data_IF_089507321809
#
_entry.id   IF_089507321809
#
_cell.length_a   1.000
_cell.length_b   1.000
_cell.length_c   1.000
_cell.angle_alpha   90.00
_cell.angle_beta   90.00
_cell.angle_gamma   90.00
#
_symmetry.space_group_name_H-M   'P 1'
#
loop_
_entity.id
_entity.type
_entity.pdbx_description
1 polymer ?
#
# COMPACT_ATOMS: atom_id res chain seq x y z
N UNK A 1 -4.85 -4.74 10.16
CA UNK A 1 -4.84 -6.05 8.89
C UNK A 1 -4.75 -5.53 7.45
N UNK A 2 -4.26 -6.69 6.87
CA UNK A 2 -4.62 -6.72 5.26
C UNK A 2 -5.27 -7.37 4.36
N UNK A 3 -6.08 -6.82 3.39
CA UNK A 3 -6.55 -7.08 2.53
C UNK A 3 -6.44 -7.74 1.47
N UNK A 4 -6.64 -8.04 1.08
CA UNK A 4 -6.20 -8.38 -1.20
C UNK A 4 -4.99 -8.47 -0.71
N UNK A 5 -4.36 -9.08 -2.61
CA UNK A 5 -3.10 -9.16 -2.19
C UNK A 5 -1.91 -8.26 -2.71
N UNK A 6 -0.95 -8.09 -2.29
CA UNK A 6 0.08 -7.37 -2.56
C UNK A 6 0.70 -8.03 -3.79
N UNK A 7 0.87 -7.27 -4.63
CA UNK A 7 1.89 -7.54 -5.59
C UNK A 7 3.12 -7.84 -5.39
N UNK A 8 4.20 -8.52 -6.39
CA UNK A 8 5.42 -8.59 -5.02
C UNK A 8 6.11 -9.38 -5.79
N UNK A 9 7.49 -9.56 -4.85
CA UNK A 9 8.17 -10.23 -4.10
C UNK A 9 8.54 -9.62 -2.95
N UNK A 10 8.36 -10.53 -1.84
CA UNK A 10 8.32 -10.52 -0.16
C UNK A 10 8.81 -11.41 0.61
N UNK A 11 9.59 -11.72 1.04
CA UNK A 11 9.94 -12.66 2.25
C UNK A 11 10.10 -14.13 0.92
N UNK A 12 9.89 -13.78 0.06
CA UNK A 12 10.64 -14.96 -0.58
C UNK A 12 9.04 -15.61 -1.19
N UNK A 13 8.54 -15.21 -1.10
CA UNK A 13 6.99 -15.22 -1.95
C UNK A 13 6.49 -14.33 -3.59
N UNK A 14 6.37 -14.81 -3.98
CA UNK A 14 6.21 -14.01 -5.27
C UNK A 14 4.25 -14.32 -5.78
N UNK A 15 4.13 -12.92 -5.73
CA UNK A 15 2.91 -12.93 -6.39
C UNK A 15 2.89 -12.22 -7.30
N UNK A 16 3.74 -12.60 -8.48
CA UNK A 16 3.96 -11.77 -9.99
C UNK A 16 2.98 -12.44 -10.94
N UNK A 17 2.69 -13.51 -10.91
CA UNK A 17 1.33 -14.61 -11.23
C UNK A 17 0.45 -14.37 -11.47
N UNK A 18 0.25 -13.60 -10.12
CA UNK A 18 -1.28 -13.79 -9.76
C UNK A 18 -2.06 -12.46 -10.66
N UNK A 19 -3.63 -12.96 -11.05
CA UNK A 19 -4.64 -11.73 -12.14
C UNK A 19 -4.50 -10.50 -11.91
N UNK A 20 -4.84 -9.62 -12.55
CA UNK A 20 -4.36 -7.94 -12.25
C UNK A 20 -5.77 -7.73 -11.34
N UNK A 21 -7.31 -8.72 -11.43
CA UNK A 21 -8.20 -8.43 -10.61
C UNK A 21 -7.86 -8.80 -9.06
N UNK A 22 -7.16 -9.74 -8.83
CA UNK A 22 -6.75 -9.78 -7.37
C UNK A 22 -6.05 -8.91 -6.33
N UNK A 23 -5.46 -8.11 -7.53
CA UNK A 23 -4.41 -7.34 -6.70
C UNK A 23 -5.14 -5.99 -6.55
N UNK A 24 -6.39 -5.95 -6.25
CA UNK A 24 -7.36 -4.64 -5.98
C UNK A 24 -8.36 -5.49 -4.93
N UNK A 25 -8.10 -4.28 -3.98
CA UNK A 25 -9.61 -4.58 -2.83
C UNK A 25 -10.58 -4.16 -3.43
N UNK A 26 -11.77 -4.93 -2.90
CA UNK A 26 -13.15 -4.64 -3.36
C UNK A 26 -13.65 -3.68 -2.35
N UNK A 27 -14.54 -2.39 -1.94
CA UNK A 27 -15.15 -2.14 -1.07
C UNK A 27 -15.79 -3.06 -0.14
N UNK A 28 -16.70 -3.79 -0.73
CA UNK A 28 -16.96 -4.74 0.07
C UNK A 28 -15.79 -6.00 1.12
N UNK A 29 -14.49 -5.87 0.66
CA UNK A 29 -13.93 -6.19 1.42
C UNK A 29 -13.49 -5.42 2.41
N UNK A 30 -13.07 -4.17 2.32
CA UNK A 30 -13.09 -2.84 3.02
C UNK A 30 -14.41 -2.97 4.44
N UNK A 31 -15.49 -3.22 3.97
CA UNK A 31 -16.80 -2.81 4.83
C UNK A 31 -16.55 -4.13 5.62
N UNK A 32 -16.13 -5.99 5.20
CA UNK A 32 -16.93 -6.71 5.71
C UNK A 32 -15.10 -6.31 7.29
N UNK A 33 -13.96 -5.90 6.93
CA UNK A 33 -13.34 -5.70 7.99
C UNK A 33 -13.92 -4.72 8.57
N UNK A 34 -14.47 -3.58 8.59
CA UNK A 34 -14.69 -2.65 9.85
C UNK A 34 -16.02 -3.07 10.52
N UNK A 35 -16.97 -4.21 9.67
CA UNK A 35 -18.38 -4.51 10.42
C UNK A 35 -17.92 -5.29 11.63
N UNK A 36 -16.55 -6.73 10.95
CA UNK A 36 -15.77 -7.22 11.70
C UNK A 36 -15.03 -7.05 13.19
N UNK A 37 -14.28 -5.78 13.23
CA UNK A 37 -13.42 -5.21 13.82
C UNK A 37 -14.15 -4.24 14.68
N UNK A 38 -14.66 -3.20 14.04
CA UNK A 38 -15.35 -2.11 14.29
C UNK A 38 -16.02 -1.93 16.20
N UNK A 39 -16.48 -3.70 16.44
CA UNK A 39 -17.37 -3.64 17.89
C UNK A 39 -16.03 -4.13 18.75
N UNK A 40 -15.09 -4.46 18.26
CA UNK A 40 -13.96 -5.02 19.12
C UNK A 40 -13.16 -3.45 19.24
N UNK A 41 -13.01 -2.75 18.85
CA UNK A 41 -12.25 -1.82 18.72
C UNK A 41 -12.53 -0.57 17.64
N UNK A 42 -12.16 0.44 18.31
CA UNK A 42 -12.00 1.46 16.78
C UNK A 42 -10.54 1.83 16.45
N UNK A 43 -10.13 1.49 16.97
CA UNK A 43 -8.43 1.77 16.61
C UNK A 43 -7.59 0.51 16.20
N UNK A 44 -7.96 0.29 14.81
CA UNK A 44 -7.57 -0.79 13.61
C UNK A 44 -6.98 0.13 12.53
N UNK A 45 -5.98 -0.54 11.44
CA UNK A 45 -5.95 -0.01 10.12
C UNK A 45 -6.24 -0.93 9.32
N UNK A 46 -6.21 -0.55 8.22
CA UNK A 46 -6.18 -1.46 6.74
C UNK A 46 -5.08 -1.06 5.72
N UNK A 47 -4.76 -2.32 5.29
CA UNK A 47 -4.00 -2.42 4.20
C UNK A 47 -4.62 -2.72 3.23
N UNK A 48 -5.66 -1.85 2.61
CA UNK A 48 -6.37 -2.25 1.05
C UNK A 48 -5.07 -2.23 0.43
N UNK A 49 -5.54 -3.36 -0.48
CA UNK A 49 -4.67 -3.47 -1.90
C UNK A 49 -5.55 -2.16 -3.19
N UNK A 50 -4.74 -1.51 -3.82
CA UNK A 50 -5.11 -0.75 -4.50
C UNK A 50 -3.97 -0.30 -5.87
N UNK A 51 -2.96 -1.80 -6.32
CA UNK A 51 -2.32 -1.33 -6.97
C UNK A 51 -0.66 -1.49 -6.27
N UNK A 52 -0.58 -1.58 -5.09
CA UNK A 52 1.00 -1.61 -4.79
C UNK A 52 1.58 -2.70 -4.71
N UNK A 53 2.80 -2.61 -4.86
CA UNK A 53 4.06 -3.58 -5.30
C UNK A 53 5.03 -3.80 -3.81
N UNK A 54 5.17 -4.93 -3.72
CA UNK A 54 6.55 -4.89 -3.04
C UNK A 54 7.68 -4.99 -3.96
N UNK A 55 8.93 -4.35 -3.56
CA UNK A 55 10.65 -4.81 -4.05
C UNK A 55 10.87 -3.82 -5.22
N UNK A 56 12.10 -4.23 -5.95
CA UNK A 56 12.52 -3.38 -7.18
C UNK A 56 11.38 -3.87 -8.59
N UNK A 57 10.64 -3.42 -8.97
CA UNK A 57 9.60 -3.85 -10.23
C UNK A 57 9.88 -2.93 -11.60
N UNK A 58 10.01 -3.76 -12.60
CA UNK A 58 10.03 -2.93 -13.82
C UNK A 58 8.34 -2.59 -14.04
N UNK A 59 8.46 -0.91 -14.27
CA UNK A 59 7.53 0.06 -14.67
C UNK A 59 6.06 -1.06 -15.44
N UNK A 60 4.97 -1.10 -15.37
CA UNK A 60 4.20 -1.35 -15.81
C UNK A 60 3.19 -2.82 -16.01
N UNK A 61 3.56 -3.62 -14.86
CA UNK A 61 2.56 -4.82 -14.14
C UNK A 61 1.47 -4.31 -13.60
N UNK A 62 1.81 -3.46 -12.96
CA UNK A 62 0.55 -3.32 -11.73
C UNK A 62 0.54 -1.46 -11.95
N UNK A 63 -0.25 -0.84 -11.36
CA UNK A 63 -0.44 0.84 -11.70
C UNK A 63 -1.41 1.25 -10.45
N UNK A 64 -0.65 1.75 -9.78
CA UNK A 64 -1.34 2.56 -8.23
C UNK A 64 -2.37 3.34 -8.91
N UNK A 65 -3.53 2.99 -8.00
CA UNK A 65 -5.15 3.46 -7.95
C UNK A 65 -5.45 3.80 -7.09
N UNK A 66 -5.11 5.12 -6.59
CA UNK A 66 -5.40 5.45 -4.98
C UNK A 66 -6.81 5.88 -4.72
N UNK A 67 -7.53 6.28 -6.06
CA UNK A 67 -8.92 6.42 -6.33
C UNK A 67 -9.90 5.54 -5.48
N UNK A 68 -9.10 4.64 -5.89
CA UNK A 68 -10.01 3.46 -5.22
C UNK A 68 -10.26 3.01 -3.36
N UNK A 69 -9.15 4.37 -2.97
CA UNK A 69 -9.33 4.24 -1.42
C UNK A 69 -10.20 5.22 -1.27
N UNK A 70 -10.55 6.58 -1.65
CA UNK A 70 -11.74 7.19 -1.72
C UNK A 70 -13.27 6.75 -2.35
N UNK A 71 -12.94 5.47 -2.95
CA UNK A 71 -14.04 5.17 -3.27
C UNK A 71 -14.99 3.91 -2.45
N UNK A 72 -14.06 3.51 -1.08
CA UNK A 72 -14.05 2.87 -0.18
C UNK A 72 -14.15 3.54 1.02
N UNK A 73 -13.52 4.69 0.98
CA UNK A 73 -14.13 5.78 2.10
C UNK A 73 -15.65 5.97 2.00
N UNK A 74 -16.12 6.44 0.65
CA UNK A 74 -17.48 6.81 0.42
C UNK A 74 -18.55 5.70 0.34
N UNK A 75 -18.16 4.86 0.31
CA UNK A 75 -18.94 3.42 -0.09
C UNK A 75 -19.72 3.02 1.55
N UNK A 76 -18.50 3.05 2.41
CA UNK A 76 -18.83 3.26 3.96
C UNK A 76 -19.35 4.04 4.43
N UNK A 77 -18.22 5.52 4.50
CA UNK A 77 -19.17 6.71 4.78
C UNK A 77 -20.18 7.18 4.34
N UNK A 78 -20.85 7.09 3.54
CA UNK A 78 -22.47 7.04 3.46
C UNK A 78 -23.29 6.15 4.19
N UNK A 79 -23.35 5.18 4.67
CA UNK A 79 -23.93 3.81 5.47
C UNK A 79 -23.83 4.51 6.84
N UNK A 80 -22.43 5.23 7.45
CA UNK A 80 -22.19 5.09 8.23
C UNK A 80 -22.43 6.85 9.11
N UNK A 81 -22.85 8.04 8.00
CA UNK A 81 -22.40 9.17 7.85
C UNK A 81 -21.53 9.77 8.88
N UNK A 82 -20.14 9.07 8.20
CA UNK A 82 -18.88 9.70 8.85
C UNK A 82 -18.25 9.96 7.09
N UNK A 83 -17.45 10.74 6.81
CA UNK A 83 -16.70 11.54 6.12
C UNK A 83 -15.50 10.41 5.17
N UNK A 84 -14.81 9.63 6.43
CA UNK A 84 -13.94 8.82 6.18
C UNK A 84 -13.46 7.82 7.58
N UNK A 85 -14.63 6.46 7.11
CA UNK A 85 -14.50 5.81 8.24
C UNK A 85 -13.23 4.70 8.22
N UNK A 86 -12.27 4.73 7.30
CA UNK A 86 -11.27 3.59 7.09
C UNK A 86 -9.49 5.00 7.50
N UNK A 87 -9.33 4.00 8.76
CA UNK A 87 -7.42 4.84 8.98
C UNK A 87 -6.74 3.51 7.99
N UNK A 88 -5.94 3.71 6.28
CA UNK A 88 -5.35 2.90 5.35
C UNK A 88 -3.88 3.22 5.85
N UNK A 89 -3.39 1.37 5.49
CA UNK A 89 -1.91 1.18 5.13
C UNK A 89 -1.56 1.23 3.98
N UNK A 90 -0.48 2.47 3.27
CA UNK A 90 0.02 2.04 2.41
C UNK A 90 1.21 1.38 1.98
N UNK A 91 0.87 -0.04 1.73
CA UNK A 91 2.34 -0.89 1.60
C UNK A 91 3.25 -0.98 0.14
N UNK A 92 4.18 -1.40 0.12
CA UNK A 92 5.10 -1.00 -1.59
C UNK A 92 5.13 0.57 -1.51
N UNK A 93 5.26 1.68 -0.83
CA UNK A 93 5.52 2.96 -1.06
C UNK A 93 6.94 3.32 -1.45
N UNK A 94 7.85 2.38 -1.51
CA UNK A 94 9.22 2.43 -2.63
C UNK A 94 9.09 2.78 -4.28
N UNK A 95 9.37 3.90 -4.54
CA UNK A 95 9.43 4.11 -6.26
C UNK A 95 7.93 4.80 -6.64
N UNK A 96 7.06 5.02 -5.38
CA UNK A 96 5.65 5.83 -5.73
C UNK A 96 5.97 6.96 -6.63
N UNK A 97 4.90 7.97 -7.10
CA UNK A 97 4.91 9.30 -7.29
C UNK A 97 4.60 9.85 -6.27
N UNK A 98 4.96 10.72 -6.11
CA UNK A 98 4.66 12.03 -5.31
C UNK A 98 3.09 12.24 -5.42
N UNK A 99 3.01 12.78 -6.78
CA UNK A 99 1.17 12.56 -6.69
C UNK A 99 -0.17 11.62 -6.20
N UNK A 100 0.36 10.11 -6.24
CA UNK A 100 -0.05 9.31 -5.84
C UNK A 100 0.14 9.34 -4.17
N UNK A 101 0.95 9.03 -3.70
CA UNK A 101 1.10 9.22 -2.28
C UNK A 101 0.33 10.68 -1.43
N UNK A 102 0.32 11.55 -2.69
CA UNK A 102 -0.31 12.92 -1.71
C UNK A 102 -1.92 12.61 -2.18
N UNK A 103 -2.11 12.11 -3.36
CA UNK A 103 -3.69 11.57 -3.55
C UNK A 103 -3.91 10.28 -2.38
N UNK A 104 -3.14 9.29 -1.83
CA UNK A 104 -3.14 8.23 -1.36
C UNK A 104 -3.50 8.87 0.48
N UNK A 105 -3.09 9.76 1.12
CA UNK A 105 -2.78 10.44 2.15
C UNK A 105 -4.22 11.06 2.11
N UNK A 106 -4.95 12.09 1.11
CA UNK A 106 -5.94 12.57 0.80
C UNK A 106 -6.98 11.61 1.03
N UNK A 107 -7.29 11.16 0.64
CA UNK A 107 -7.77 9.51 1.40
C UNK A 107 -8.31 8.52 2.25
N UNK A 108 -7.24 8.94 3.06
CA UNK A 108 -7.03 8.39 4.76
C UNK A 108 -5.98 7.14 4.68
N UNK A 109 -4.92 7.49 3.72
CA UNK A 109 -3.63 6.48 4.19
C UNK A 109 -3.24 7.47 5.79
N UNK A 110 -3.07 6.83 6.82
CA UNK A 110 -2.08 7.37 7.76
C UNK A 110 -0.99 6.38 8.49
N UNK A 111 -0.23 5.65 7.77
CA UNK A 111 0.87 5.20 7.60
C UNK A 111 1.15 4.29 5.98
N UNK A 112 2.82 4.30 5.83
CA UNK A 112 3.10 4.22 4.41
C UNK A 112 4.54 3.58 4.75
N UNK A 113 4.77 2.23 4.22
CA UNK A 113 5.72 1.35 4.31
C UNK A 113 6.72 1.54 3.39
N UNK A 114 7.86 2.06 3.79
CA UNK A 114 9.02 2.55 2.58
C UNK A 114 10.16 0.81 3.39
N UNK A 115 10.71 0.59 2.14
CA UNK A 115 12.09 -0.37 2.15
C UNK A 115 12.84 -0.43 1.37
N UNK A 116 12.21 -0.97 0.09
CA UNK A 116 13.23 -0.65 -0.75
C UNK A 116 14.11 0.26 -1.24
N UNK A 117 13.51 1.42 -1.24
CA UNK A 117 14.04 2.85 -0.94
C UNK A 117 15.48 3.35 -0.11
N UNK A 118 15.10 3.02 1.14
CA UNK A 118 16.25 2.64 2.09
C UNK A 118 17.19 1.70 1.80
N UNK A 119 16.51 0.77 1.49
CA UNK A 119 18.01 -0.33 1.59
C UNK A 119 18.96 0.20 0.17
N UNK A 120 18.30 0.30 -1.47
CA UNK A 120 18.81 0.99 -1.61
C UNK A 120 19.75 2.04 -1.65
N UNK A 121 19.57 3.00 -0.77
CA UNK A 121 20.01 4.22 -0.23
C UNK A 121 21.38 3.91 0.82
N UNK A 122 21.08 3.34 1.55
CA UNK A 122 21.76 2.74 2.39
C UNK A 122 23.28 1.63 1.86
N UNK A 123 22.94 1.15 0.97
CA UNK A 123 23.89 0.32 -0.33
C UNK A 123 24.42 1.29 -0.71
N UNK A 124 24.25 2.12 -1.84
CA UNK A 124 24.88 2.92 -2.18
C UNK A 124 25.67 3.77 -1.72
N UNK A 125 25.60 3.84 -0.37
CA UNK A 125 26.25 4.81 0.97
C UNK A 125 27.61 4.12 1.09
N UNK A 126 27.61 2.71 1.28
CA UNK A 126 28.67 1.88 1.68
C UNK A 126 29.19 1.98 0.33
N UNK A 127 28.57 1.59 -0.82
CA UNK A 127 29.56 1.68 -2.05
C UNK A 127 30.54 2.48 -2.60
N UNK A 128 29.51 3.64 -1.65
CA UNK A 128 30.61 4.59 -2.49
C UNK A 128 31.89 5.15 -1.68
N UNK A 129 31.60 5.06 -0.21
CA UNK A 129 32.52 4.98 0.81
C UNK A 129 33.36 3.63 0.03
N UNK A 130 33.06 2.58 0.05
CA UNK A 130 34.10 1.87 0.01
C UNK A 130 35.14 1.95 -1.80
N UNK A 131 34.43 2.75 -2.88
CA UNK A 131 34.98 2.82 -3.84
C UNK A 131 36.16 4.25 -3.41
N UNK A 132 35.43 5.13 -2.77
CA UNK A 132 36.45 6.09 -2.36
C UNK A 132 37.75 5.92 -1.65
N UNK A 133 38.00 4.14 -1.02
CA UNK A 133 38.74 3.96 -0.44
C UNK A 133 39.48 2.83 -1.09
N UNK A 134 39.10 2.11 -1.71
CA UNK A 134 39.87 1.05 -2.52
C UNK A 134 41.05 1.13 -2.98
N UNK A 135 42.27 0.36 -2.99
CA UNK A 135 43.28 0.76 -3.21
C UNK A 135 44.31 -0.36 -2.35
#
# INVERSE_FOLDING_TARGET
MEIGITGGVEDGVDNSGVASDKLYSTPQDTELVWNTLSPISEKFTIAAAFGNVHGVYKPGNVKLQPDLLDSFQKHLGAKLSIEKPFFFVFHGGSGSEKSDIDKAVSYGVVKMNVDTDTQWAYWEGLLKFYKAKEG
#
